data_IF_024763876620
#
_entry.id   IF_024763876620
#
_cell.length_a   1.000
_cell.length_b   1.000
_cell.length_c   1.000
_cell.angle_alpha   90.00
_cell.angle_beta   90.00
_cell.angle_gamma   90.00
#
_symmetry.space_group_name_H-M   'P 1'
#
loop_
_entity.id
_entity.type
_entity.pdbx_description
1 polymer ?
#
# COMPACT_ATOMS: atom_id res chain seq x y z
N UNK A 1 -73.56 23.75 -23.50
CA UNK A 1 -72.89 22.17 -23.58
C UNK A 1 -71.56 22.44 -24.27
N UNK A 2 -70.62 22.22 -23.30
CA UNK A 2 -69.22 21.29 -23.51
C UNK A 2 -68.66 21.61 -22.03
N UNK A 3 -68.56 20.47 -21.01
CA UNK A 3 -67.97 20.71 -19.72
C UNK A 3 -66.83 20.42 -19.79
N UNK A 4 -65.90 21.00 -19.14
CA UNK A 4 -64.41 20.60 -18.72
C UNK A 4 -64.19 20.10 -17.88
N UNK A 5 -63.46 18.55 -17.98
CA UNK A 5 -62.89 17.62 -17.27
C UNK A 5 -61.63 17.44 -16.65
N UNK A 6 -61.55 18.20 -15.79
CA UNK A 6 -60.07 18.43 -14.84
C UNK A 6 -59.52 16.83 -14.44
N UNK A 7 -58.19 16.49 -15.48
CA UNK A 7 -57.64 14.65 -15.08
C UNK A 7 -57.43 15.52 -13.21
N UNK A 8 -57.58 14.52 -11.87
CA UNK A 8 -57.19 14.44 -11.10
C UNK A 8 -55.32 13.81 -10.97
N UNK A 9 -54.10 14.33 -10.92
CA UNK A 9 -52.98 13.11 -10.64
C UNK A 9 -52.63 12.85 -9.09
N UNK A 10 -53.17 12.54 -8.91
CA UNK A 10 -52.64 11.54 -7.48
C UNK A 10 -51.66 11.25 -7.55
N UNK A 11 -51.04 12.37 -6.58
CA UNK A 11 -49.27 12.09 -6.25
C UNK A 11 -49.54 10.29 -5.19
N UNK A 12 -49.06 9.70 -5.81
CA UNK A 12 -48.60 8.57 -5.04
C UNK A 12 -47.32 8.81 -4.64
N UNK A 13 -47.26 8.99 -3.41
CA UNK A 13 -46.33 8.85 -1.94
C UNK A 13 -45.65 7.47 -2.20
N UNK A 14 -44.26 7.93 -3.02
CA UNK A 14 -43.59 6.77 -2.70
C UNK A 14 -42.82 6.58 -0.85
N UNK A 15 -43.79 5.80 -0.63
CA UNK A 15 -43.03 5.12 0.56
C UNK A 15 -41.55 4.94 0.56
N UNK A 16 -40.52 5.65 1.82
CA UNK A 16 -39.50 5.72 2.12
C UNK A 16 -38.95 4.35 2.54
N UNK A 17 -38.45 3.39 2.26
CA UNK A 17 -38.05 1.91 2.95
C UNK A 17 -37.43 2.73 3.71
N UNK A 18 -38.14 2.05 5.05
CA UNK A 18 -37.24 2.28 6.12
C UNK A 18 -35.68 1.46 6.39
N UNK A 19 -34.78 2.57 6.66
CA UNK A 19 -33.40 2.19 7.02
C UNK A 19 -33.10 0.54 7.48
N UNK A 20 -32.91 0.06 6.93
CA UNK A 20 -32.98 -1.67 6.81
C UNK A 20 -32.15 -1.47 8.69
N UNK A 21 -32.08 -1.56 9.47
CA UNK A 21 -31.14 -1.68 10.86
C UNK A 21 -30.51 -3.03 10.84
N UNK A 22 -29.46 -3.06 10.63
CA UNK A 22 -28.34 -3.98 10.56
C UNK A 22 -27.98 -4.70 11.37
N UNK A 23 -28.36 -6.07 11.76
CA UNK A 23 -28.46 -6.46 13.05
C UNK A 23 -27.38 -7.73 13.55
N UNK A 24 -26.48 -8.05 12.23
CA UNK A 24 -25.20 -8.45 12.43
C UNK A 24 -24.13 -8.02 11.52
N UNK A 25 -23.44 -8.34 11.85
CA UNK A 25 -21.86 -8.24 11.69
C UNK A 25 -21.45 -8.11 10.31
N UNK A 26 -21.20 -7.40 9.24
CA UNK A 26 -21.26 -8.03 7.50
C UNK A 26 -19.66 -7.56 7.56
N UNK A 27 -18.87 -8.93 6.48
CA UNK A 27 -17.42 -8.91 6.30
C UNK A 27 -17.47 -7.67 5.22
N UNK A 28 -16.78 -6.63 5.81
CA UNK A 28 -16.28 -5.28 5.17
C UNK A 28 -15.12 -5.56 4.23
N UNK A 29 -13.48 -6.40 5.03
CA UNK A 29 -12.93 -6.06 4.23
C UNK A 29 -11.76 -7.71 4.84
N UNK A 30 -10.76 -8.28 4.51
CA UNK A 30 -10.21 -9.45 4.34
C UNK A 30 -8.49 -8.72 4.22
N UNK A 31 -7.71 -8.46 5.39
CA UNK A 31 -6.44 -8.41 5.36
C UNK A 31 -5.51 -9.80 4.98
N UNK A 32 -4.69 -10.05 5.71
CA UNK A 32 -3.49 -10.96 5.46
C UNK A 32 -4.35 -12.47 6.23
N UNK A 33 -4.34 -12.09 7.51
CA UNK A 33 -4.19 -13.29 8.42
C UNK A 33 -5.61 -12.91 9.31
N UNK A 34 -6.75 -12.17 8.70
CA UNK A 34 -8.05 -12.04 9.00
C UNK A 34 -9.28 -11.24 8.19
N UNK A 35 -10.42 -11.51 8.98
CA UNK A 35 -11.34 -10.57 8.36
C UNK A 35 -12.03 -9.39 8.92
N UNK A 36 -12.35 -8.43 8.37
CA UNK A 36 -13.26 -6.83 9.19
C UNK A 36 -14.54 -6.89 9.44
N UNK A 37 -15.35 -7.11 10.08
CA UNK A 37 -16.58 -7.00 10.48
C UNK A 37 -17.29 -5.92 11.07
N UNK A 38 -17.99 -5.08 10.46
CA UNK A 38 -18.92 -3.79 10.53
C UNK A 38 -20.57 -4.43 10.45
N UNK A 39 -20.92 -4.03 11.77
CA UNK A 39 -20.49 -3.30 12.80
C UNK A 39 -19.70 -5.00 13.51
N UNK A 40 -19.02 -4.44 14.43
CA UNK A 40 -18.27 -5.39 15.48
C UNK A 40 -18.87 -6.80 15.70
N UNK A 41 -18.26 -7.75 15.98
CA UNK A 41 -18.63 -9.11 16.47
C UNK A 41 -19.10 -9.15 17.99
N UNK A 42 -20.09 -9.76 18.30
CA UNK A 42 -20.38 -10.07 19.43
C UNK A 42 -19.06 -11.09 20.36
N UNK A 43 -18.77 -10.80 21.60
CA UNK A 43 -17.60 -11.31 22.78
C UNK A 43 -18.79 -12.19 23.26
N UNK A 44 -18.62 -13.46 23.53
CA UNK A 44 -19.25 -14.28 24.80
C UNK A 44 -19.77 -13.75 25.86
N UNK A 45 -21.15 -13.69 26.44
CA UNK A 45 -21.51 -12.78 27.52
C UNK A 45 -21.58 -11.38 27.39
N UNK A 46 -21.56 -10.60 26.23
CA UNK A 46 -21.34 -9.36 26.19
C UNK A 46 -22.21 -8.40 24.77
N UNK A 47 -22.95 -7.32 25.23
CA UNK A 47 -23.53 -6.50 24.05
C UNK A 47 -22.51 -6.57 22.99
N UNK A 48 -23.41 -6.88 21.88
CA UNK A 48 -22.27 -5.84 20.35
C UNK A 48 -22.04 -5.10 20.68
N UNK A 49 -21.11 -4.75 20.96
CA UNK A 49 -19.89 -3.26 20.84
C UNK A 49 -20.99 -2.33 19.95
N UNK A 50 -20.66 -1.54 20.41
CA UNK A 50 -21.30 0.27 18.96
C UNK A 50 -20.23 0.62 18.97
N UNK A 51 -20.05 1.13 17.40
CA UNK A 51 -19.20 1.64 16.81
C UNK A 51 -18.08 1.45 16.68
N UNK A 52 -17.77 0.48 16.53
CA UNK A 52 -16.52 -0.81 16.93
C UNK A 52 -16.55 -1.18 15.48
N UNK A 53 -15.28 -2.08 15.11
CA UNK A 53 -14.82 -3.33 13.81
C UNK A 53 -14.77 -4.29 15.32
N UNK A 54 -14.38 -5.32 14.62
CA UNK A 54 -13.99 -6.69 15.06
C UNK A 54 -13.11 -7.27 13.56
N UNK A 55 -11.94 -7.29 14.32
CA UNK A 55 -11.04 -8.59 13.22
C UNK A 55 -11.18 -10.11 14.20
N UNK A 56 -11.42 -10.97 12.62
CA UNK A 56 -12.21 -12.35 13.38
C UNK A 56 -10.33 -12.84 12.85
N UNK A 57 -9.51 -13.48 13.28
CA UNK A 57 -8.18 -14.11 13.01
C UNK A 57 -8.46 -15.48 13.78
N UNK A 58 -7.05 -16.46 13.72
CA UNK A 58 -6.78 -17.25 14.36
C UNK A 58 -6.37 -16.77 15.84
N UNK A 59 -6.24 -17.68 17.13
CA UNK A 59 -5.44 -17.32 18.23
C UNK A 59 -4.36 -16.69 18.41
N UNK A 60 -3.39 -17.09 17.33
CA UNK A 60 -1.84 -16.93 17.18
C UNK A 60 -1.85 -15.36 16.81
N UNK A 61 -2.70 -15.43 15.14
CA UNK A 61 -2.63 -14.10 14.65
C UNK A 61 -3.47 -12.94 15.79
N UNK A 62 -3.96 -13.52 16.36
CA UNK A 62 -4.52 -12.33 17.45
C UNK A 62 -3.37 -11.85 18.86
N UNK A 63 -2.81 -13.06 18.96
CA UNK A 63 -1.67 -12.89 20.24
C UNK A 63 -0.64 -12.16 19.43
N UNK A 64 -0.24 -11.78 17.96
CA UNK A 64 0.99 -11.29 17.70
C UNK A 64 0.37 -9.92 17.22
N UNK A 65 -0.71 -9.59 16.80
CA UNK A 65 -1.01 -8.52 16.47
C UNK A 65 -1.40 -7.37 17.70
N UNK A 66 -1.80 -8.28 18.60
CA UNK A 66 -2.23 -7.16 19.60
C UNK A 66 -0.83 -7.05 20.94
N UNK A 67 0.30 -8.11 20.44
CA UNK A 67 1.31 -8.13 21.17
C UNK A 67 2.38 -6.88 20.65
N UNK A 68 2.40 -6.40 19.34
CA UNK A 68 3.16 -5.61 18.52
C UNK A 68 2.60 -4.26 18.84
N UNK A 69 1.08 -3.81 18.92
CA UNK A 69 0.69 -3.01 19.19
C UNK A 69 0.79 -3.01 20.64
N UNK A 70 1.04 -3.44 22.19
CA UNK A 70 1.73 -3.23 23.05
C UNK A 70 2.66 -2.83 23.20
N UNK A 71 4.04 -3.59 22.32
CA UNK A 71 5.33 -3.30 22.11
C UNK A 71 5.51 -2.04 22.07
N UNK A 72 5.03 -1.36 20.82
CA UNK A 72 5.26 -0.11 20.24
C UNK A 72 4.55 0.64 20.74
N UNK A 73 3.21 0.95 21.91
CA UNK A 73 2.39 2.00 22.43
C UNK A 73 3.46 2.77 23.25
N UNK A 74 3.85 2.23 24.21
CA UNK A 74 4.90 3.21 25.55
C UNK A 74 5.89 4.11 24.53
N UNK A 75 6.71 3.80 23.55
CA UNK A 75 7.27 4.75 22.35
C UNK A 75 6.42 5.65 21.67
N UNK A 76 5.57 5.13 20.87
CA UNK A 76 4.34 6.21 20.28
C UNK A 76 4.03 7.48 21.15
N UNK A 77 3.13 6.71 22.43
CA UNK A 77 2.80 7.61 23.33
C UNK A 77 3.66 8.94 23.57
N UNK A 78 4.74 8.81 23.44
CA UNK A 78 5.67 10.13 23.28
C UNK A 78 5.84 10.90 22.50
N UNK A 79 5.19 10.77 21.40
CA UNK A 79 4.75 11.77 20.76
C UNK A 79 3.63 13.01 20.66
N UNK A 80 3.72 14.59 20.58
CA UNK A 80 2.46 15.04 21.03
C UNK A 80 1.63 14.53 20.01
N UNK A 81 0.22 14.39 20.73
CA UNK A 81 -0.94 14.42 19.93
C UNK A 81 -0.95 12.72 18.95
N UNK A 82 0.19 12.20 19.56
CA UNK A 82 0.04 10.34 19.09
C UNK A 82 -1.04 10.13 18.65
N UNK A 83 -2.49 10.12 19.74
CA UNK A 83 -3.14 9.62 19.09
C UNK A 83 -4.18 10.17 17.82
N UNK A 84 -3.93 11.20 17.05
CA UNK A 84 -4.04 11.99 16.29
C UNK A 84 -3.31 11.15 15.17
N UNK A 85 -2.17 10.35 15.28
CA UNK A 85 -1.12 9.88 14.02
C UNK A 85 -1.17 8.41 14.27
N UNK A 86 -1.59 7.44 15.32
CA UNK A 86 -1.59 6.18 15.62
C UNK A 86 -2.64 5.68 16.33
N UNK A 87 -3.07 4.62 15.01
CA UNK A 87 -4.10 3.67 16.38
C UNK A 87 -3.93 2.44 16.86
N UNK A 88 -3.60 2.99 18.28
CA UNK A 88 -3.17 2.03 19.09
C UNK A 88 -3.96 2.08 20.35
N UNK A 89 -5.25 2.48 20.17
CA UNK A 89 -6.07 2.90 21.45
C UNK A 89 -7.08 1.99 21.53
N UNK A 90 -8.54 2.02 22.40
CA UNK A 90 -9.32 1.26 22.45
C UNK A 90 -9.24 -0.22 21.45
N UNK A 91 -8.18 -0.61 21.68
CA UNK A 91 -8.16 -2.16 21.18
C UNK A 91 -8.22 -2.89 22.40
N UNK A 92 -8.79 -4.08 22.26
CA UNK A 92 -9.10 -5.25 22.72
C UNK A 92 -9.19 -7.03 22.43
N UNK A 93 -9.16 -7.80 23.40
CA UNK A 93 -9.31 -9.01 22.38
C UNK A 93 -10.51 -9.45 23.41
N UNK A 94 -11.29 -10.68 22.68
CA UNK A 94 -12.20 -11.51 23.04
C UNK A 94 -12.66 -12.61 22.47
N UNK A 95 -13.22 -13.67 23.19
CA UNK A 95 -13.53 -14.69 22.23
C UNK A 95 -15.00 -14.43 21.86
N UNK A 96 -15.13 -15.05 20.56
CA UNK A 96 -16.47 -14.81 19.55
C UNK A 96 -17.50 -15.75 20.62
N UNK A 97 -18.91 -15.07 20.51
CA UNK A 97 -19.63 -15.43 20.49
C UNK A 97 -20.45 -16.07 19.26
N UNK A 98 -21.48 -17.30 18.75
CA UNK A 98 -21.67 -18.21 17.92
C UNK A 98 -21.92 -16.94 17.07
N UNK A 99 -21.67 -16.77 15.87
CA UNK A 99 -21.79 -15.79 14.31
C UNK A 99 -23.24 -16.47 14.34
N UNK A 100 -23.76 -15.37 13.82
CA UNK A 100 -25.18 -15.73 13.00
C UNK A 100 -24.73 -15.45 11.54
N UNK A 101 -26.06 -16.05 11.07
CA UNK A 101 -26.13 -16.16 9.70
C UNK A 101 -26.33 -14.36 9.13
N UNK A 102 -26.59 -13.84 9.25
CA UNK A 102 -26.63 -12.56 9.11
C UNK A 102 -24.72 -11.73 8.91
N UNK A 103 -24.20 -12.57 10.41
CA UNK A 103 -22.55 -12.15 10.53
C UNK A 103 -22.23 -12.68 8.69
N UNK A 104 -22.05 -14.09 8.68
CA UNK A 104 -21.66 -14.98 7.27
C UNK A 104 -22.18 -14.64 6.18
N UNK A 105 -22.82 -13.46 5.30
CA UNK A 105 -23.13 -12.71 4.35
C UNK A 105 -22.40 -12.28 4.14
N UNK A 106 -21.57 -12.47 2.99
CA UNK A 106 -20.46 -12.54 2.12
C UNK A 106 -19.35 -13.18 2.62
N UNK A 107 -19.45 -14.03 3.64
CA UNK A 107 -18.07 -14.34 4.27
C UNK A 107 -17.37 -15.05 3.29
N UNK A 108 -18.10 -16.25 2.87
CA UNK A 108 -17.45 -17.05 1.29
C UNK A 108 -16.95 -16.43 0.27
N UNK A 109 -17.31 -14.71 -0.15
CA UNK A 109 -16.78 -13.99 -1.17
C UNK A 109 -15.33 -13.18 -0.72
N UNK A 110 -15.40 -12.58 0.37
CA UNK A 110 -14.62 -11.57 1.21
C UNK A 110 -13.54 -11.92 2.14
N UNK A 111 -13.77 -13.06 2.90
CA UNK A 111 -13.46 -13.52 3.90
C UNK A 111 -12.73 -14.46 3.47
N UNK A 112 -10.82 -14.45 2.51
CA UNK A 112 -10.35 -15.12 2.26
C UNK A 112 -9.02 -15.76 2.93
N UNK A 113 -8.57 -14.77 4.29
CA UNK A 113 -7.69 -14.94 4.80
C UNK A 113 -7.84 -16.50 5.72
N UNK A 114 -9.14 -16.12 6.71
CA UNK A 114 -9.64 -17.39 7.66
C UNK A 114 -9.79 -18.75 6.97
N UNK A 115 -10.48 -18.79 5.48
CA UNK A 115 -10.60 -19.79 4.40
C UNK A 115 -9.46 -20.88 3.97
N UNK A 116 -8.04 -19.64 4.21
CA UNK A 116 -6.97 -20.35 4.00
C UNK A 116 -6.50 -21.47 5.29
N UNK A 117 -6.87 -20.84 6.26
CA UNK A 117 -6.76 -21.41 7.29
C UNK A 117 -7.67 -22.73 7.85
N UNK A 118 -8.48 -22.81 7.07
CA UNK A 118 -9.49 -23.98 7.23
C UNK A 118 -10.92 -23.52 7.68
N UNK A 119 -11.18 -22.17 7.96
CA UNK A 119 -12.32 -21.64 8.57
C UNK A 119 -13.41 -21.34 7.65
N UNK A 120 -14.26 -21.49 7.31
CA UNK A 120 -15.56 -21.58 6.56
C UNK A 120 -16.67 -21.38 7.09
N UNK A 121 -18.26 -20.87 6.24
CA UNK A 121 -19.05 -20.72 6.91
C UNK A 121 -19.69 -22.05 7.77
N UNK A 122 -19.34 -23.28 7.42
CA UNK A 122 -19.62 -24.22 7.65
C UNK A 122 -19.34 -24.97 9.27
N UNK A 123 -17.69 -24.50 9.34
CA UNK A 123 -17.76 -25.11 10.61
C UNK A 123 -16.73 -23.84 11.96
N UNK A 124 -17.04 -22.43 10.92
CA UNK A 124 -16.16 -21.39 12.11
C UNK A 124 -16.94 -21.03 13.48
N UNK A 125 -18.60 -21.89 13.79
CA UNK A 125 -19.07 -21.68 14.45
C UNK A 125 -18.50 -22.83 15.10
N UNK A 126 -18.64 -24.26 14.92
CA UNK A 126 -17.61 -25.45 15.60
C UNK A 126 -16.50 -25.10 15.85
N UNK A 127 -15.91 -24.27 15.56
CA UNK A 127 -13.90 -24.24 15.55
C UNK A 127 -13.87 -22.67 16.34
N UNK A 128 -14.45 -22.09 16.94
CA UNK A 128 -14.61 -21.25 18.08
C UNK A 128 -13.66 -21.06 19.10
N UNK A 129 -13.26 -21.67 19.32
CA UNK A 129 -11.85 -22.14 20.24
C UNK A 129 -10.95 -21.98 19.68
N UNK A 130 -10.65 -21.89 18.56
CA UNK A 130 -9.74 -21.59 17.60
C UNK A 130 -9.21 -20.25 16.77
N UNK A 131 -10.57 -19.73 17.41
CA UNK A 131 -10.17 -18.03 16.57
C UNK A 131 -10.73 -16.80 17.80
N UNK A 132 -10.13 -15.82 17.43
CA UNK A 132 -10.42 -15.07 18.46
C UNK A 132 -10.94 -12.89 17.79
N UNK A 133 -11.40 -12.61 18.27
CA UNK A 133 -11.90 -11.60 17.98
C UNK A 133 -10.74 -10.44 19.08
N UNK A 134 -10.36 -9.32 18.03
CA UNK A 134 -9.45 -7.91 17.72
C UNK A 134 -10.79 -7.10 17.74
N UNK A 135 -10.88 -6.49 18.62
CA UNK A 135 -12.07 -5.09 18.66
C UNK A 135 -11.43 -3.93 18.89
N UNK A 136 -11.74 -3.01 17.92
CA UNK A 136 -11.46 -1.64 18.03
C UNK A 136 -12.04 -0.80 17.37
N UNK A 137 -12.01 0.78 18.22
CA UNK A 137 -13.06 1.48 17.49
C UNK A 137 -12.90 1.53 15.73
N UNK A 138 -14.07 2.28 15.42
CA UNK A 138 -14.15 2.46 13.53
C UNK A 138 -13.22 3.52 13.31
N UNK A 139 -12.05 3.10 12.77
CA UNK A 139 -11.02 4.20 12.44
C UNK A 139 -11.69 4.80 10.67
N UNK A 140 -12.53 4.25 9.96
CA UNK A 140 -12.63 4.77 8.83
C UNK A 140 -12.64 4.07 7.88
N UNK A 141 -12.69 4.38 6.55
CA UNK A 141 -11.78 4.18 5.46
C UNK A 141 -10.50 4.03 5.05
N UNK A 142 -9.62 3.31 4.97
CA UNK A 142 -8.36 3.51 4.03
C UNK A 142 -7.69 4.52 3.35
N UNK A 143 -6.71 5.04 3.54
CA UNK A 143 -6.35 6.31 2.16
C UNK A 143 -7.04 5.71 0.84
N UNK A 144 -6.67 4.07 0.06
CA UNK A 144 -7.07 3.94 -1.16
C UNK A 144 -8.48 3.85 -1.21
N UNK A 145 -9.26 3.21 -0.38
CA UNK A 145 -10.38 3.08 -0.38
C UNK A 145 -10.99 5.01 -0.29
N UNK A 146 -10.75 5.72 0.48
CA UNK A 146 -11.01 7.05 0.69
C UNK A 146 -10.95 7.88 -0.82
N UNK A 147 -9.93 7.66 -1.34
CA UNK A 147 -9.62 8.34 -2.22
C UNK A 147 -10.62 8.02 -3.66
N UNK A 148 -10.81 7.07 -3.83
CA UNK A 148 -12.46 6.44 -4.83
C UNK A 148 -13.30 7.16 -4.32
N UNK A 149 -13.83 7.31 -3.14
CA UNK A 149 -14.51 8.54 -2.22
C UNK A 149 -14.66 9.93 -2.86
N UNK A 150 -13.82 10.63 -3.56
CA UNK A 150 -13.27 11.88 -3.48
C UNK A 150 -13.98 12.13 -4.44
N UNK A 151 -14.90 13.46 -4.57
CA UNK A 151 -15.49 14.09 -5.14
C UNK A 151 -15.70 15.75 -5.94
N UNK A 152 -14.26 15.73 -5.13
CA UNK A 152 -13.95 17.67 -5.06
C UNK A 152 -13.19 17.54 -4.72
N UNK A 153 -11.74 18.90 -5.51
CA UNK A 153 -10.58 18.88 -5.51
C UNK A 153 -9.97 19.50 -3.76
N UNK A 154 -11.09 20.36 -3.41
CA UNK A 154 -10.95 20.20 -1.71
C UNK A 154 -11.04 19.23 -0.62
N UNK A 155 -11.51 18.11 -1.24
CA UNK A 155 -11.67 16.91 -0.46
C UNK A 155 -9.66 16.62 -0.45
N UNK A 156 -9.51 16.32 -1.72
CA UNK A 156 -8.22 16.13 -2.07
C UNK A 156 -7.08 17.11 -1.74
N UNK A 157 -7.12 18.27 -1.34
CA UNK A 157 -6.42 18.73 -0.66
C UNK A 157 -6.49 18.84 1.10
N UNK A 158 -7.77 18.35 1.66
CA UNK A 158 -7.46 17.95 3.20
C UNK A 158 -6.98 16.76 3.23
N UNK A 159 -7.29 16.02 2.29
CA UNK A 159 -6.59 14.37 2.74
C UNK A 159 -4.47 14.62 2.68
N UNK A 160 -4.59 15.12 0.90
CA UNK A 160 -3.07 15.19 1.22
C UNK A 160 -2.39 16.38 2.21
N UNK A 161 -3.21 17.84 2.75
CA UNK A 161 -2.65 18.01 4.05
C UNK A 161 -2.85 17.33 5.31
N UNK A 162 -3.27 16.53 5.96
CA UNK A 162 -3.52 15.41 6.43
C UNK A 162 -2.25 14.57 6.28
N UNK A 163 -2.12 13.88 5.29
CA UNK A 163 -0.62 12.87 4.61
C UNK A 163 0.36 13.77 5.01
N UNK A 164 0.46 15.08 4.85
CA UNK A 164 1.82 15.73 4.82
C UNK A 164 1.83 16.23 6.56
N UNK A 165 0.90 16.27 7.77
CA UNK A 165 0.43 15.96 8.92
C UNK A 165 1.12 14.89 9.59
N UNK A 166 0.59 14.08 9.21
CA UNK A 166 1.37 12.59 9.83
C UNK A 166 2.77 12.05 9.37
N UNK A 167 2.86 12.96 8.03
CA UNK A 167 4.78 13.30 7.97
C UNK A 167 5.77 13.55 9.17
N UNK A 168 4.68 14.89 9.30
CA UNK A 168 5.67 16.07 9.67
C UNK A 168 5.45 15.80 11.49
N UNK A 169 4.40 15.27 12.20
CA UNK A 169 3.71 15.10 13.21
C UNK A 169 3.96 13.62 13.68
N UNK A 170 3.96 12.89 12.56
CA UNK A 170 3.77 11.55 13.24
C UNK A 170 4.92 10.62 12.56
N UNK A 171 5.40 10.35 11.52
CA UNK A 171 6.30 9.41 10.84
C UNK A 171 7.97 9.77 11.57
N UNK A 172 7.81 11.41 11.00
CA UNK A 172 9.38 11.67 11.78
C UNK A 172 9.51 11.51 12.74
N UNK A 173 8.81 12.23 13.98
CA UNK A 173 8.95 11.69 15.21
C UNK A 173 9.00 10.69 16.14
N UNK A 174 8.42 9.48 15.48
CA UNK A 174 8.33 7.95 15.27
C UNK A 174 10.10 7.52 15.04
N UNK A 175 10.47 8.02 14.16
CA UNK A 175 11.67 7.70 13.23
C UNK A 175 12.71 8.43 13.95
N UNK A 176 12.67 9.31 15.11
CA UNK A 176 13.40 9.88 15.90
C UNK A 176 13.11 9.33 17.53
N UNK A 177 12.29 8.38 17.31
CA UNK A 177 12.49 7.25 18.56
C UNK A 177 12.72 6.15 18.22
N UNK A 178 13.81 5.67 17.33
CA UNK A 178 14.08 4.31 15.91
C UNK A 178 13.30 3.39 16.11
N UNK A 179 12.11 4.01 16.02
CA UNK A 179 10.77 3.11 15.81
C UNK A 179 10.76 3.26 14.46
N UNK A 180 11.01 2.44 13.49
CA UNK A 180 10.26 2.39 11.79
C UNK A 180 9.02 1.83 11.54
N UNK A 181 7.83 1.74 10.96
CA UNK A 181 6.99 0.71 10.35
C UNK A 181 7.10 0.00 9.52
N UNK A 182 7.76 0.47 8.17
CA UNK A 182 8.37 -0.61 7.31
C UNK A 182 7.16 -1.35 6.56
N UNK A 183 5.45 -0.74 6.82
CA UNK A 183 5.20 -1.14 6.07
C UNK A 183 3.56 0.26 5.35
N UNK A 184 4.14 1.40 5.56
CA UNK A 184 3.66 2.55 5.53
C UNK A 184 3.46 2.35 3.81
N UNK A 185 1.29 2.43 3.77
CA UNK A 185 1.26 2.30 2.32
C UNK A 185 -0.34 2.87 2.62
N UNK A 186 -0.77 2.86 1.20
CA UNK A 186 -2.39 3.47 1.33
C UNK A 186 -3.08 2.89 2.33
N UNK A 187 -3.34 0.83 2.18
CA UNK A 187 -4.07 0.49 2.83
C UNK A 187 -3.63 0.12 3.87
N UNK A 188 -2.75 0.73 4.61
CA UNK A 188 -2.38 1.12 6.36
C UNK A 188 -2.66 2.09 7.08
N UNK A 189 -2.51 3.23 6.16
CA UNK A 189 -3.45 4.41 6.55
C UNK A 189 -4.86 4.56 6.64
N UNK A 190 -5.21 5.13 8.01
CA UNK A 190 -7.05 4.97 8.04
C UNK A 190 -7.01 7.04 8.46
N UNK A 191 -8.49 7.34 7.33
CA UNK A 191 -8.74 8.30 7.23
C UNK A 191 -10.36 8.35 7.88
N UNK A 192 -9.91 9.54 9.16
CA UNK A 192 -10.79 9.19 10.37
C UNK A 192 -11.92 10.97 9.73
N UNK A 193 -12.93 10.69 9.54
CA UNK A 193 -13.98 12.31 9.43
C UNK A 193 -15.04 12.22 10.36
N UNK A 194 -15.17 11.20 11.24
CA UNK A 194 -16.30 11.96 12.20
C UNK A 194 -15.40 12.55 13.30
N UNK A 195 -14.60 12.32 14.37
CA UNK A 195 -14.37 13.16 15.06
C UNK A 195 -13.00 14.30 14.66
N UNK A 196 -12.93 14.97 13.31
CA UNK A 196 -12.48 15.43 12.48
C UNK A 196 -11.82 14.99 11.71
N UNK A 197 -11.19 15.97 10.62
CA UNK A 197 -10.07 15.26 9.54
C UNK A 197 -8.63 14.40 10.01
N UNK A 198 -8.29 13.52 10.48
CA UNK A 198 -7.13 13.02 10.69
C UNK A 198 -6.90 11.54 9.64
N UNK A 199 -5.22 11.59 9.51
CA UNK A 199 -5.15 10.61 9.12
C UNK A 199 -4.30 9.55 10.34
N UNK A 200 -4.27 8.25 10.07
CA UNK A 200 -4.08 7.59 11.20
C UNK A 200 -2.85 5.54 10.93
N UNK A 201 -2.08 5.71 11.01
CA UNK A 201 -1.23 4.44 10.72
C UNK A 201 -1.98 2.99 11.82
N UNK A 202 -1.79 2.23 10.84
CA UNK A 202 -2.53 1.04 11.66
C UNK A 202 -1.33 0.17 11.21
N UNK A 203 -1.44 -1.01 11.62
CA UNK A 203 -0.64 -2.47 11.29
C UNK A 203 0.88 -2.53 11.47
N UNK A 204 0.93 -2.63 12.75
CA UNK A 204 2.69 -2.57 13.66
C UNK A 204 3.49 -3.93 13.39
N UNK A 205 2.67 -4.99 12.33
CA UNK A 205 3.19 -6.29 12.63
C UNK A 205 4.35 -6.15 11.57
N UNK A 206 4.81 -5.26 11.21
CA UNK A 206 5.94 -5.35 10.24
C UNK A 206 7.26 -4.40 11.07
N UNK A 207 6.59 -3.45 12.18
CA UNK A 207 7.17 -2.44 12.61
C UNK A 207 9.05 -2.95 13.56
N UNK A 208 9.90 -2.05 13.03
CA UNK A 208 11.04 -2.10 13.80
C UNK A 208 11.31 -1.22 14.38
N UNK A 209 11.78 -1.65 15.67
CA UNK A 209 12.74 -0.93 16.64
C UNK A 209 14.06 -0.88 16.46
N UNK A 210 15.31 0.16 16.40
CA UNK A 210 16.38 -0.06 16.28
C UNK A 210 17.26 0.15 17.06
N UNK A 211 18.34 -0.80 17.53
CA UNK A 211 18.96 -0.40 18.82
C UNK A 211 20.38 0.44 18.44
N UNK A 212 21.01 0.87 17.67
CA UNK A 212 22.20 1.64 16.98
C UNK A 212 23.27 0.09 16.23
N UNK A 213 23.06 -0.76 16.57
CA UNK A 213 24.09 -1.93 16.32
C UNK A 213 23.70 -2.93 15.32
N UNK A 214 22.69 -3.35 15.10
CA UNK A 214 22.28 -4.56 14.58
C UNK A 214 20.58 -3.98 13.52
N UNK A 215 21.00 -4.82 12.26
CA UNK A 215 19.79 -4.50 11.46
C UNK A 215 18.36 -5.39 12.20
N UNK A 216 17.61 -4.65 12.35
CA UNK A 216 16.41 -5.24 12.75
C UNK A 216 15.73 -6.50 11.82
N UNK A 217 15.41 -7.92 12.58
CA UNK A 217 14.57 -8.96 12.16
C UNK A 217 14.33 -8.38 11.21
N UNK A 218 13.17 -7.64 11.18
CA UNK A 218 11.46 -7.26 10.23
C UNK A 218 12.15 -6.98 9.05
N UNK A 219 13.58 -5.96 8.72
CA UNK A 219 14.14 -5.46 7.86
C UNK A 219 15.09 -6.38 7.26
N UNK A 220 15.46 -7.67 7.64
CA UNK A 220 16.31 -8.49 7.29
C UNK A 220 15.63 -9.41 6.01
N UNK A 221 16.40 -9.87 5.12
CA UNK A 221 16.12 -11.21 4.41
C UNK A 221 14.73 -10.48 3.67
N UNK A 222 14.38 -9.12 3.54
CA UNK A 222 12.68 -9.21 2.66
C UNK A 222 13.56 -9.16 1.36
N UNK A 223 12.41 -9.36 0.54
CA UNK A 223 11.73 -9.11 -0.94
C UNK A 223 11.72 -7.97 -1.75
N UNK A 224 11.83 -7.74 -2.70
CA UNK A 224 11.14 -6.39 -2.97
C UNK A 224 10.23 -5.96 -2.61
N UNK A 225 9.65 -4.71 -1.87
CA UNK A 225 8.43 -4.28 -1.70
C UNK A 225 7.92 -3.11 -2.40
N UNK A 226 7.01 -2.51 -3.10
CA UNK A 226 6.89 -1.51 -3.99
C UNK A 226 6.66 -0.17 -2.45
N UNK A 227 6.36 -0.31 -1.53
CA UNK A 227 6.56 0.70 -0.55
C UNK A 227 7.89 0.50 0.36
N UNK A 228 8.73 0.30 0.32
CA UNK A 228 10.54 0.31 0.53
C UNK A 228 11.07 0.35 -0.36
N UNK A 229 12.29 1.13 0.13
CA UNK A 229 13.39 1.73 -0.67
C UNK A 229 14.30 0.29 -1.65
N UNK A 230 14.38 -0.07 -2.63
CA UNK A 230 15.09 -0.88 -3.26
C UNK A 230 16.09 -1.76 -2.98
N UNK A 231 16.96 -0.35 -1.85
CA UNK A 231 18.06 -1.08 -1.10
C UNK A 231 17.66 -2.50 0.09
N UNK A 232 16.30 -2.29 0.21
CA UNK A 232 15.94 -3.74 1.06
C UNK A 232 16.74 -4.66 0.97
N UNK A 233 16.97 -5.09 -0.27
CA UNK A 233 17.17 -6.50 -0.69
C UNK A 233 18.64 -6.80 -0.69
N UNK A 234 19.38 -5.34 -0.05
CA UNK A 234 21.05 -5.61 0.40
C UNK A 234 21.23 -6.30 1.56
N UNK A 235 20.00 -6.08 2.48
CA UNK A 235 20.05 -6.99 3.91
C UNK A 235 20.49 -8.04 3.96
N UNK A 236 20.99 -8.79 3.81
CA UNK A 236 21.37 -10.21 4.02
C UNK A 236 22.67 -10.61 3.82
N UNK A 237 22.52 -12.27 4.31
CA UNK A 237 24.33 -12.51 4.14
C UNK A 237 24.25 -13.22 2.79
N UNK A 238 23.46 -13.70 2.22
CA UNK A 238 23.34 -14.14 0.81
C UNK A 238 24.39 -12.64 0.03
N UNK A 239 23.97 -11.40 -0.11
CA UNK A 239 24.52 -10.59 -0.42
C UNK A 239 25.81 -9.93 -0.24
N UNK A 240 25.82 -9.80 1.38
CA UNK A 240 27.48 -9.71 1.76
C UNK A 240 28.54 -10.67 1.58
N UNK A 241 27.91 -12.16 1.94
CA UNK A 241 29.11 -12.94 1.39
C UNK A 241 29.69 -12.80 -0.45
N UNK A 242 28.50 -12.75 -0.96
CA UNK A 242 28.46 -12.39 -2.77
C UNK A 242 29.33 -11.24 -3.37
N UNK A 243 29.41 -10.01 -2.43
CA UNK A 243 29.64 -8.41 -2.90
C UNK A 243 30.74 -8.86 -2.16
N UNK A 244 31.37 -9.13 -1.24
CA UNK A 244 32.87 -9.74 -0.43
C UNK A 244 33.50 -10.24 -1.72
N UNK A 245 33.75 -11.43 -2.40
CA UNK A 245 33.78 -12.02 -3.36
C UNK A 245 34.10 -11.19 -4.39
N UNK A 246 33.53 -10.27 -4.98
CA UNK A 246 33.73 -8.99 -5.56
C UNK A 246 34.52 -8.78 -4.86
N UNK A 247 35.00 -8.19 -3.96
CA UNK A 247 35.38 -7.23 -3.59
C UNK A 247 37.15 -7.89 -3.13
N UNK A 248 37.21 -9.28 -2.73
CA UNK A 248 38.46 -9.81 -2.78
C UNK A 248 39.12 -10.34 -3.59
N UNK A 249 38.42 -10.05 -5.48
CA UNK A 249 38.93 -10.52 -6.52
C UNK A 249 38.95 -9.38 -7.34
N UNK A 250 38.58 -8.23 -7.02
CA UNK A 250 38.80 -6.62 -7.50
C UNK A 250 38.46 -4.93 -6.39
N UNK A 251 39.51 -5.28 -5.56
CA UNK A 251 39.46 -4.27 -4.90
C UNK A 251 39.39 -3.07 -5.22
N UNK A 252 38.29 -2.47 -5.23
CA UNK A 252 38.20 -0.83 -5.61
C UNK A 252 37.17 -1.87 -7.24
N UNK A 253 36.04 -2.13 -6.77
CA UNK A 253 35.54 -2.33 -8.45
C UNK A 253 34.54 -1.18 -9.34
N UNK A 254 35.10 -1.01 -10.77
CA UNK A 254 34.88 -0.03 -11.49
C UNK A 254 33.18 0.11 -11.32
N UNK A 255 32.34 1.11 -11.56
CA UNK A 255 30.86 1.46 -12.29
C UNK A 255 30.45 0.08 -12.45
N UNK A 256 31.05 -0.69 -14.04
CA UNK A 256 30.48 -1.59 -14.92
C UNK A 256 30.77 -3.17 -13.88
N UNK A 257 31.57 -3.17 -13.27
CA UNK A 257 32.09 -4.43 -12.12
C UNK A 257 30.52 -4.33 -11.29
N UNK A 258 30.32 -3.58 -10.44
CA UNK A 258 29.24 -3.23 -9.75
C UNK A 258 27.88 -3.40 -10.06
N UNK A 259 27.78 -2.69 -11.56
CA UNK A 259 26.82 -3.02 -12.40
C UNK A 259 26.10 -4.88 -12.67
N UNK A 260 26.84 -4.87 -13.10
CA UNK A 260 26.87 -6.45 -13.77
C UNK A 260 26.84 -7.09 -12.59
N UNK A 261 27.72 -7.31 -11.12
CA UNK A 261 27.46 -7.85 -10.10
C UNK A 261 25.73 -7.47 -9.02
N UNK A 262 25.25 -6.54 -9.42
CA UNK A 262 24.00 -6.58 -9.50
C UNK A 262 23.19 -6.77 -9.85
N UNK A 263 22.94 -7.09 -11.47
CA UNK A 263 21.77 -7.91 -12.21
C UNK A 263 22.22 -9.09 -11.50
N UNK A 264 23.28 -10.07 -11.48
CA UNK A 264 23.97 -11.32 -11.39
C UNK A 264 23.12 -11.24 -9.31
N UNK A 265 23.05 -10.61 -8.90
CA UNK A 265 22.58 -10.93 -7.61
C UNK A 265 21.37 -10.38 -7.19
N UNK A 266 20.76 -9.69 -8.76
CA UNK A 266 19.17 -9.42 -8.35
C UNK A 266 18.54 -10.86 -8.76
N UNK A 267 18.37 -11.23 -9.53
CA UNK A 267 18.64 -12.77 -10.44
C UNK A 267 18.45 -14.23 -9.34
N UNK A 268 19.52 -14.12 -8.70
CA UNK A 268 19.65 -14.98 -7.28
C UNK A 268 18.91 -14.78 -6.24
N UNK A 269 18.78 -13.21 -5.57
CA UNK A 269 17.71 -13.34 -4.88
C UNK A 269 16.59 -13.71 -5.12
N UNK A 270 15.93 -12.71 -6.35
CA UNK A 270 14.73 -13.61 -6.75
C UNK A 270 14.29 -14.88 -6.69
N UNK A 271 15.14 -15.88 -7.42
CA UNK A 271 15.32 -17.05 -7.46
C UNK A 271 15.05 -17.76 -5.75
N UNK A 272 16.28 -17.12 -4.82
CA UNK A 272 16.48 -17.91 -3.18
C UNK A 272 14.81 -17.25 -2.80
N UNK A 273 14.56 -16.29 -2.95
CA UNK A 273 13.32 -15.02 -1.65
C UNK A 273 11.95 -15.14 -2.27
N UNK A 274 12.13 -15.33 -3.92
CA UNK A 274 10.93 -15.07 -4.62
C UNK A 274 11.07 -13.46 -5.22
N UNK A 275 10.19 -13.15 -6.03
CA UNK A 275 10.16 -11.66 -6.75
C UNK A 275 9.67 -10.67 -5.59
N UNK A 276 8.54 -11.00 -5.18
CA UNK A 276 8.13 -10.44 -4.10
C UNK A 276 6.82 -9.20 -4.33
N UNK A 277 7.15 -7.49 -4.37
CA UNK A 277 6.23 -7.11 -5.20
C UNK A 277 6.73 -6.74 -6.32
N UNK A 278 7.19 -7.29 -7.32
CA UNK A 278 7.97 -6.89 -9.18
C UNK A 278 7.00 -6.58 -9.88
N UNK A 279 5.69 -7.30 -9.50
CA UNK A 279 4.87 -7.43 -10.00
C UNK A 279 3.62 -6.00 -9.94
N UNK A 280 3.80 -6.05 -8.91
CA UNK A 280 2.71 -4.69 -8.06
C UNK A 280 3.68 -3.05 -8.90
N UNK A 281 5.11 -3.20 -8.60
CA UNK A 281 6.62 -2.15 -9.20
C UNK A 281 6.47 -2.00 -11.11
N UNK A 282 5.61 -3.46 -11.47
CA UNK A 282 5.52 -3.03 -12.79
C UNK A 282 4.51 -2.07 -12.47
N UNK A 283 3.83 -2.71 -12.60
CA UNK A 283 2.17 -1.48 -12.47
C UNK A 283 2.02 -0.61 -12.44
N UNK A 284 3.41 0.22 -11.45
CA UNK A 284 3.84 1.32 -11.15
C UNK A 284 4.31 1.98 -12.39
N UNK A 285 5.24 1.31 -12.54
CA UNK A 285 6.32 1.66 -13.79
C UNK A 285 5.29 2.13 -14.67
N UNK A 286 4.24 0.93 -15.36
CA UNK A 286 3.33 1.08 -16.43
C UNK A 286 2.61 2.64 -16.06
N UNK A 287 2.19 2.41 -15.12
CA UNK A 287 1.70 4.05 -14.75
C UNK A 287 1.97 5.11 -14.95
N UNK A 288 3.00 5.14 -14.33
CA UNK A 288 4.15 6.41 -14.63
C UNK A 288 4.93 6.76 -16.62
N UNK A 289 5.47 5.93 -16.85
CA UNK A 289 5.69 5.81 -18.06
C UNK A 289 4.97 5.11 -19.29
N UNK A 290 3.85 4.44 -19.64
CA UNK A 290 3.42 3.88 -20.48
C UNK A 290 3.18 5.09 -21.70
N UNK A 291 2.46 5.93 -20.91
CA UNK A 291 2.08 7.03 -22.11
C UNK A 291 3.17 7.95 -23.15
N UNK A 292 4.56 7.68 -22.52
CA UNK A 292 5.84 8.14 -23.21
C UNK A 292 5.85 6.74 -24.53
N UNK A 293 5.41 5.81 -24.33
CA UNK A 293 5.85 5.09 -25.47
C UNK A 293 4.74 4.62 -26.22
N UNK A 294 5.35 5.99 -27.56
CA UNK A 294 3.90 6.30 -28.61
C UNK A 294 4.33 5.00 -29.43
N UNK A 295 5.71 4.20 -29.87
CA UNK A 295 5.36 3.72 -31.01
C UNK A 295 5.90 1.93 -30.80
N UNK A 296 5.30 2.08 -29.83
CA UNK A 296 5.75 0.26 -29.50
C UNK A 296 4.09 -0.52 -29.28
N UNK A 297 4.29 -1.44 -29.90
CA UNK A 297 2.73 -2.51 -29.83
C UNK A 297 3.47 -2.80 -28.33
N UNK A 298 1.30 -3.36 -28.32
CA UNK A 298 0.84 -4.18 -26.74
C UNK A 298 1.75 -4.76 -26.30
N UNK A 299 2.37 -6.07 -27.09
CA UNK A 299 2.65 -6.85 -26.31
C UNK A 299 4.16 -6.80 -26.08
N UNK A 300 4.99 -6.26 -26.80
CA UNK A 300 6.57 -5.89 -26.41
C UNK A 300 6.58 -4.29 -25.11
N UNK A 301 5.17 -4.20 -25.02
CA UNK A 301 5.30 -2.73 -23.84
C UNK A 301 5.57 -2.75 -22.29
N UNK A 302 5.05 -4.25 -22.51
CA UNK A 302 4.89 -4.78 -20.78
C UNK A 302 6.46 -5.34 -20.56
N UNK A 303 7.18 -6.03 -21.16
CA UNK A 303 8.83 -6.32 -21.51
C UNK A 303 9.48 -5.33 -21.46
N UNK A 304 9.25 -4.10 -22.22
CA UNK A 304 9.89 -2.74 -22.45
C UNK A 304 9.50 -1.77 -20.59
N UNK A 305 8.67 -2.02 -20.04
CA UNK A 305 8.79 -1.34 -18.70
C UNK A 305 9.07 -2.25 -17.43
N UNK A 306 9.11 -3.76 -17.51
CA UNK A 306 9.82 -4.41 -16.75
C UNK A 306 11.16 -4.19 -17.18
N UNK A 307 12.35 -4.29 -18.16
CA UNK A 307 13.59 -4.41 -18.44
C UNK A 307 14.10 -3.25 -18.44
N UNK A 308 13.59 -1.80 -19.11
CA UNK A 308 14.06 -0.59 -19.31
C UNK A 308 13.20 0.64 -18.55
N UNK A 309 12.67 0.22 -17.78
CA UNK A 309 11.94 1.34 -16.77
C UNK A 309 12.58 0.92 -14.76
N UNK A 310 11.66 -0.54 -14.90
CA UNK A 310 11.82 -1.05 -13.74
C UNK A 310 13.20 -1.28 -13.05
N UNK A 311 13.79 -2.65 -14.02
CA UNK A 311 15.16 -3.04 -14.07
C UNK A 311 16.15 -2.00 -13.98
N UNK A 312 15.81 -0.92 -14.56
CA UNK A 312 17.19 -0.01 -14.95
C UNK A 312 17.03 1.18 -14.02
N UNK A 313 15.89 1.17 -13.33
CA UNK A 313 16.27 2.36 -12.41
C UNK A 313 16.56 1.52 -10.82
N UNK A 314 16.10 -0.36 -10.55
CA UNK A 314 16.89 -1.02 -9.33
C UNK A 314 17.92 -1.05 -9.72
N UNK A 315 18.45 -1.34 -10.73
CA UNK A 315 19.95 -1.39 -11.13
C UNK A 315 20.84 -0.43 -10.76
N UNK A 316 20.54 0.74 -11.55
CA UNK A 316 21.12 2.08 -11.30
C UNK A 316 21.17 2.36 -9.43
N UNK A 317 19.58 2.42 -9.01
CA UNK A 317 19.11 2.56 -7.48
C UNK A 317 20.83 2.01 -6.87
N UNK A 318 20.39 0.44 -7.10
CA UNK A 318 21.67 -0.16 -6.35
C UNK A 318 23.15 0.14 -6.43
N UNK A 319 23.30 0.45 -7.50
CA UNK A 319 24.95 0.55 -8.18
C UNK A 319 24.95 1.97 -7.48
N UNK A 320 24.36 2.73 -7.46
CA UNK A 320 24.96 3.95 -7.24
C UNK A 320 24.99 3.99 -5.15
N UNK A 321 24.28 3.38 -4.57
CA UNK A 321 24.84 2.95 -3.05
C UNK A 321 26.26 2.33 -2.95
N UNK A 322 26.32 1.03 -3.69
CA UNK A 322 27.34 0.27 -3.36
C UNK A 322 28.99 1.23 -3.99
N UNK A 323 28.64 1.93 -5.50
CA UNK A 323 29.85 2.53 -5.95
C UNK A 323 30.28 3.90 -4.43
N UNK A 324 29.09 4.10 -3.70
CA UNK A 324 29.31 6.00 -2.60
C UNK A 324 29.56 4.89 -1.31
N UNK A 325 29.17 3.85 -1.02
CA UNK A 325 29.65 3.29 0.33
C UNK A 325 30.43 2.09 0.38
N UNK A 326 31.15 1.89 -0.71
CA UNK A 326 32.35 0.97 -0.54
C UNK A 326 33.67 1.17 -0.70
N UNK A 327 34.89 1.30 0.28
CA UNK A 327 35.86 1.96 0.69
C UNK A 327 36.86 0.58 0.39
N UNK A 328 38.02 0.40 -0.71
CA UNK A 328 38.60 -0.50 -0.75
C UNK A 328 38.21 -1.54 -1.10
N UNK A 329 38.43 -2.88 -0.01
CA UNK A 329 38.09 -4.07 -0.33
C UNK A 329 36.66 -4.23 1.02
N UNK A 330 36.16 -2.89 1.85
CA UNK A 330 34.78 -3.14 2.68
C UNK A 330 34.14 -2.15 1.80
N UNK A 331 32.59 -2.91 1.97
CA UNK A 331 31.81 -2.09 2.48
C UNK A 331 31.20 -1.71 3.30
N UNK A 332 30.99 -0.07 3.69
CA UNK A 332 29.82 0.57 4.75
C UNK A 332 28.75 0.40 4.85
N UNK A 333 28.41 -0.87 4.80
CA UNK A 333 27.00 -1.30 4.85
C UNK A 333 25.76 -0.58 5.67
N UNK A 334 26.60 -1.16 7.14
CA UNK A 334 25.93 -0.21 8.31
C UNK A 334 25.53 1.59 7.94
N UNK A 335 26.77 2.22 7.67
CA UNK A 335 26.87 3.38 7.28
C UNK A 335 25.72 3.91 6.54
N UNK A 336 25.12 2.93 5.31
CA UNK A 336 24.51 3.20 4.25
C UNK A 336 23.33 3.20 5.26
N UNK A 337 22.86 2.22 5.74
CA UNK A 337 21.35 1.79 6.83
C UNK A 337 21.48 3.00 7.36
N UNK A 338 22.14 3.45 8.39
CA UNK A 338 21.86 4.53 9.19
C UNK A 338 21.41 5.86 8.70
N UNK A 339 22.61 6.02 7.88
CA UNK A 339 22.74 7.53 7.60
C UNK A 339 21.71 8.00 6.71
N UNK A 340 21.34 6.42 5.37
CA UNK A 340 20.10 6.69 3.96
C UNK A 340 18.96 5.86 4.37
N UNK A 341 18.96 4.87 4.58
CA UNK A 341 17.78 3.77 4.63
C UNK A 341 16.89 4.06 5.51
N UNK A 342 17.42 4.22 6.75
CA UNK A 342 16.55 4.20 7.88
C UNK A 342 15.64 5.73 7.80
N UNK A 343 16.30 7.16 7.45
CA UNK A 343 15.24 7.81 6.92
C UNK A 343 14.67 7.86 6.16
N UNK A 344 14.60 6.88 4.99
CA UNK A 344 14.12 7.04 3.72
C UNK A 344 12.65 6.19 3.75
N UNK A 345 13.03 4.97 4.41
CA UNK A 345 11.83 3.54 4.84
C UNK A 345 10.55 4.15 4.83
N UNK A 346 10.03 5.50 5.46
CA UNK A 346 8.81 5.27 5.70
C UNK A 346 8.33 6.44 5.06
N UNK A 347 9.72 7.24 4.59
CA UNK A 347 8.81 8.26 3.94
C UNK A 347 8.33 8.20 2.48
N UNK A 348 9.43 7.06 2.26
CA UNK A 348 9.47 6.28 0.80
C UNK A 348 7.48 5.50 1.02
N UNK A 349 7.39 5.09 2.03
CA UNK A 349 5.99 4.47 1.84
C UNK A 349 4.69 5.43 1.83
N UNK A 350 5.28 6.53 2.57
CA UNK A 350 4.00 7.28 2.51
C UNK A 350 3.85 8.44 1.11
N UNK A 351 5.33 8.52 0.25
CA UNK A 351 5.25 8.83 -0.93
C UNK A 351 4.16 8.11 -1.96
N UNK A 352 4.40 6.42 -1.99
CA UNK A 352 3.71 5.08 -2.34
C UNK A 352 2.37 5.40 -2.38
N UNK A 353 1.83 6.18 -0.92
CA UNK A 353 0.30 6.53 -0.87
C UNK A 353 0.24 7.44 -2.14
N UNK A 354 0.26 8.09 -2.56
CA UNK A 354 0.06 8.85 -3.60
C UNK A 354 -0.32 7.94 -5.35
N UNK A 355 0.12 6.79 -4.91
CA UNK A 355 0.10 5.75 -6.27
C UNK A 355 -1.44 5.47 -7.14
N UNK A 356 -2.56 5.36 -5.77
CA UNK A 356 -3.65 5.41 -6.44
C UNK A 356 -4.60 6.75 -7.15
N UNK A 357 -3.40 7.72 -7.01
CA UNK A 357 -3.91 8.58 -7.51
C UNK A 357 -3.38 8.78 -9.47
N UNK A 358 -1.88 8.47 -9.13
CA UNK A 358 -1.72 8.21 -10.11
C UNK A 358 -2.07 7.35 -11.20
N UNK A 359 -2.26 5.85 -10.64
CA UNK A 359 -2.81 5.24 -11.79
C UNK A 359 -4.44 5.46 -11.90
N UNK A 360 -5.46 5.98 -11.01
CA UNK A 360 -6.69 7.00 -11.79
C UNK A 360 -6.12 8.17 -12.84
N UNK A 361 -5.39 8.32 -12.62
CA UNK A 361 -4.54 9.56 -13.78
C UNK A 361 -4.50 8.37 -15.29
N UNK A 362 -3.84 7.57 -15.21
CA UNK A 362 -3.03 6.81 -16.34
C UNK A 362 -4.39 6.44 -16.96
N UNK A 363 -5.10 5.83 -15.76
CA UNK A 363 -6.37 5.14 -16.89
C UNK A 363 -7.29 5.22 -17.29
N UNK A 364 -7.36 7.00 -17.37
CA UNK A 364 -8.05 7.66 -18.29
C UNK A 364 -6.75 8.91 -18.87
N UNK A 365 -5.99 8.19 -19.35
CA UNK A 365 -4.66 9.50 -19.71
C UNK A 365 -4.88 10.44 -20.56
N UNK A 366 -5.30 9.67 -21.75
CA UNK A 366 -6.00 9.99 -23.25
C UNK A 366 -7.45 11.31 -23.01
N UNK A 367 -7.56 11.16 -21.99
CA UNK A 367 -9.02 12.07 -21.47
C UNK A 367 -8.99 13.12 -20.61
N UNK A 368 -7.49 13.25 -19.79
CA UNK A 368 -7.15 14.46 -19.23
C UNK A 368 -6.63 15.75 -20.10
N UNK A 369 -7.31 16.30 -19.51
CA UNK A 369 -7.39 18.02 -19.59
C UNK A 369 -5.64 18.51 -19.54
N UNK A 370 -5.33 19.82 -19.46
CA UNK A 370 -4.08 20.24 -19.29
C UNK A 370 -3.91 20.74 -17.87
N UNK A 371 -4.81 20.33 -17.06
CA UNK A 371 -4.34 20.98 -15.45
C UNK A 371 -4.14 19.45 -14.61
N UNK A 372 -5.30 18.32 -15.44
CA UNK A 372 -4.72 16.91 -14.71
C UNK A 372 -3.33 16.52 -15.52
N UNK A 373 -2.63 16.71 -17.02
CA UNK A 373 -1.83 16.57 -17.31
C UNK A 373 -0.82 17.36 -16.15
N UNK A 374 -0.75 18.31 -15.74
CA UNK A 374 0.25 18.95 -14.75
C UNK A 374 0.28 18.30 -13.62
N UNK A 375 -1.08 17.83 -12.90
CA UNK A 375 -1.16 16.98 -11.82
C UNK A 375 -0.20 15.55 -11.59
N UNK A 376 -0.64 15.18 -13.29
CA UNK A 376 -0.07 13.91 -13.14
C UNK A 376 1.62 13.71 -13.83
N UNK A 377 2.12 14.50 -14.01
CA UNK A 377 3.55 14.98 -13.98
C UNK A 377 4.14 15.44 -12.93
N UNK A 378 3.68 15.90 -12.79
CA UNK A 378 4.05 16.45 -10.33
C UNK A 378 4.31 15.37 -9.70
N UNK A 379 2.92 14.41 -9.42
CA UNK A 379 3.16 13.14 -9.12
C UNK A 379 4.14 12.40 -9.83
N UNK A 380 4.71 12.50 -11.14
CA UNK A 380 5.40 11.47 -11.63
C UNK A 380 6.76 11.92 -11.21
N UNK A 381 7.00 13.26 -11.03
CA UNK A 381 8.07 13.84 -10.54
C UNK A 381 8.57 13.84 -9.37
N UNK A 382 7.27 13.45 -7.91
CA UNK A 382 7.68 13.44 -6.83
C UNK A 382 8.05 12.14 -7.07
N UNK A 383 7.25 10.87 -7.70
CA UNK A 383 7.74 9.75 -7.39
C UNK A 383 9.38 9.04 -8.18
N UNK A 384 9.75 9.84 -9.30
CA UNK A 384 11.26 9.26 -9.85
C UNK A 384 12.02 10.08 -9.20
N UNK A 385 12.25 11.60 -8.58
CA UNK A 385 12.78 12.32 -8.48
C UNK A 385 13.20 11.73 -6.29
N UNK A 386 12.06 11.80 -6.01
CA UNK A 386 12.84 11.51 -3.91
C UNK A 386 12.31 9.94 -3.80
N UNK A 387 12.23 8.95 -5.27
CA UNK A 387 12.16 7.85 -4.70
C UNK A 387 13.61 7.03 -5.38
N UNK A 388 12.83 7.07 -6.51
CA UNK A 388 14.06 6.52 -8.10
C UNK A 388 15.42 7.10 -8.24
N UNK A 389 15.43 8.25 -8.04
CA UNK A 389 16.90 9.17 -8.50
C UNK A 389 17.71 9.10 -7.10
N UNK A 390 17.29 9.62 -6.12
CA UNK A 390 18.30 9.56 -4.88
C UNK A 390 18.18 8.61 -3.64
N UNK A 391 18.90 7.88 -4.26
CA UNK A 391 19.83 6.05 -3.54
C UNK A 391 20.55 6.45 -2.40
N UNK A 392 21.57 7.63 -2.48
CA UNK A 392 22.98 7.90 -1.74
C UNK A 392 22.73 8.63 -0.50
N UNK A 393 21.48 9.52 -0.73
CA UNK A 393 20.95 10.71 0.30
C UNK A 393 19.58 10.28 0.90
N UNK A 394 19.31 11.15 2.21
CA UNK A 394 17.87 11.29 2.48
C UNK A 394 17.09 12.19 1.82
N UNK A 395 15.80 11.70 2.06
CA UNK A 395 14.55 12.19 1.18
C UNK A 395 14.40 13.68 2.26
N UNK A 396 14.86 14.97 1.31
CA UNK A 396 14.70 16.44 1.80
C UNK A 396 13.15 16.47 1.90
N UNK A 397 13.15 16.71 3.84
CA UNK A 397 11.47 16.68 4.06
C UNK A 397 11.31 17.86 3.56
N UNK A 398 11.92 19.09 3.48
CA UNK A 398 11.22 20.34 3.31
C UNK A 398 10.80 20.18 1.65
N UNK A 399 11.74 19.53 0.69
CA UNK A 399 11.43 19.83 -0.64
C UNK A 399 10.43 19.24 -1.02
N UNK A 400 10.33 17.67 -0.39
CA UNK A 400 9.11 16.74 -0.76
C UNK A 400 7.68 17.77 -0.01
N UNK A 401 7.78 18.40 1.17
CA UNK A 401 6.57 18.58 1.42
C UNK A 401 6.40 19.96 0.43
N UNK A 402 6.94 20.86 0.47
CA UNK A 402 7.11 21.51 -0.65
C UNK A 402 6.64 21.75 -2.02
N UNK A 403 6.73 20.42 -2.58
CA UNK A 403 6.45 19.51 -3.89
C UNK A 403 5.10 19.09 -3.52
N UNK A 404 4.57 18.36 -2.42
CA UNK A 404 3.43 18.46 -1.58
C UNK A 404 2.42 19.33 -1.45
N UNK A 405 2.31 19.89 -1.45
CA UNK A 405 1.86 21.79 -1.00
C UNK A 405 1.64 22.06 -2.53
N UNK A 406 2.11 22.16 -3.13
CA UNK A 406 2.10 22.11 -4.91
C UNK A 406 0.71 21.44 -5.66
N UNK A 407 1.02 20.63 -5.34
CA UNK A 407 -0.36 19.77 -5.08
C UNK A 407 -1.70 20.16 -4.97
N UNK A 408 -2.18 20.92 -3.83
CA UNK A 408 -3.09 21.58 -3.12
C UNK A 408 -3.64 22.48 -4.13
N UNK A 409 -2.64 23.41 -4.69
CA UNK A 409 -2.58 24.08 -5.96
C UNK A 409 -4.02 24.04 -7.06
N UNK A 410 -3.14 22.77 -7.78
CA UNK A 410 -3.53 21.79 -8.48
C UNK A 410 -4.98 21.55 -8.36
N UNK A 411 -4.75 21.10 -7.40
CA UNK A 411 -6.58 20.06 -7.14
C UNK A 411 -7.22 21.40 -6.66
N UNK A 412 -7.12 22.49 -6.42
CA UNK A 412 -8.10 23.86 -6.17
C UNK A 412 -8.06 24.55 -7.39
N UNK A 413 -6.86 24.62 -8.70
CA UNK A 413 -7.14 25.08 -9.79
C UNK A 413 -8.50 23.63 -10.62
N UNK A 414 -8.23 22.64 -10.21
CA UNK A 414 -9.25 21.68 -11.09
C UNK A 414 -10.56 22.20 -10.57
N UNK A 415 -10.97 22.21 -9.51
CA UNK A 415 -12.33 22.03 -8.89
C UNK A 415 -12.81 23.41 -9.10
N UNK A 416 -12.25 24.68 -9.81
CA UNK A 416 -12.66 25.94 -10.32
C UNK A 416 -13.21 25.79 -11.74
N UNK A 417 -12.53 24.72 -12.59
CA UNK A 417 -12.77 24.87 -13.71
C UNK A 417 -13.98 24.13 -13.96
N UNK A 418 -14.80 23.61 -13.28
CA UNK A 418 -15.98 22.59 -13.45
C UNK A 418 -16.84 23.14 -14.20
N UNK A 419 -17.03 23.64 -15.66
CA UNK A 419 -17.71 23.58 -16.40
C UNK A 419 -17.35 22.58 -17.50
N UNK A 420 -16.08 21.70 -17.64
CA UNK A 420 -15.69 20.45 -18.19
C UNK A 420 -15.12 19.32 -17.16
N UNK A 421 -15.38 18.26 -17.68
CA UNK A 421 -14.67 16.87 -17.07
C UNK A 421 -13.61 17.77 -16.50
N UNK A 422 -13.38 17.30 -15.31
CA UNK A 422 -12.44 17.55 -14.05
C UNK A 422 -12.27 15.96 -13.52
N UNK A 423 -10.97 15.94 -12.43
CA UNK A 423 -10.68 14.52 -11.68
C UNK A 423 -11.91 14.26 -11.25
N UNK A 424 -13.15 14.91 -10.51
CA UNK A 424 -14.29 14.14 -9.80
C UNK A 424 -14.65 13.78 -11.27
N UNK A 425 -14.98 13.96 -12.23
CA UNK A 425 -15.59 12.86 -13.78
C UNK A 425 -14.30 11.75 -13.23
N UNK A 426 -13.28 11.56 -13.28
CA UNK A 426 -12.43 10.53 -13.66
C UNK A 426 -12.51 9.55 -12.55
N UNK A 427 -12.77 10.00 -11.22
CA UNK A 427 -13.33 8.97 -10.23
C UNK A 427 -14.53 8.70 -9.91
N UNK A 428 -15.21 8.92 -10.53
CA UNK A 428 -16.72 8.82 -11.15
C UNK A 428 -16.73 7.80 -11.81
N UNK A 429 -15.75 7.90 -13.14
CA UNK A 429 -15.84 6.86 -14.05
C UNK A 429 -15.17 5.34 -13.93
N UNK A 430 -14.15 6.10 -13.14
CA UNK A 430 -13.19 4.49 -12.17
C UNK A 430 -14.53 3.47 -11.80
N UNK A 431 -15.14 4.27 -10.77
CA UNK A 431 -16.03 3.39 -10.24
C UNK A 431 -17.26 2.75 -10.73
N UNK A 432 -17.53 3.23 -12.30
CA UNK A 432 -18.39 2.65 -12.97
C UNK A 432 -17.62 1.51 -13.76
N UNK A 433 -16.63 1.66 -13.97
CA UNK A 433 -15.52 0.67 -14.90
C UNK A 433 -14.89 -0.83 -13.71
N UNK A 434 -14.90 -0.17 -12.36
CA UNK A 434 -14.42 -1.63 -11.79
C UNK A 434 -15.74 -2.60 -11.26
N UNK A 435 -16.70 -1.89 -11.36
CA UNK A 435 -18.25 -2.79 -11.10
C UNK A 435 -18.65 -3.35 -12.53
N UNK A 436 -18.10 -2.90 -13.66
CA UNK A 436 -18.31 -3.89 -14.83
C UNK A 436 -17.05 -4.87 -15.25
N UNK A 437 -15.70 -4.20 -14.89
CA UNK A 437 -15.01 -5.68 -14.79
C UNK A 437 -15.02 -6.52 -13.68
N UNK A 438 -15.69 -6.50 -12.47
CA UNK A 438 -16.02 -7.67 -11.97
C UNK A 438 -17.40 -8.77 -12.69
N UNK A 439 -18.11 -8.26 -13.38
CA UNK A 439 -18.99 -9.88 -13.83
C UNK A 439 -18.43 -10.53 -15.21
N UNK A 440 -17.00 -10.33 -15.29
CA UNK A 440 -16.28 -11.12 -16.42
C UNK A 440 -14.70 -11.91 -16.04
N UNK A 441 -14.71 -12.67 -15.25
CA UNK A 441 -13.78 -13.64 -15.38
C UNK A 441 -14.19 -14.88 -14.91
N UNK A 442 -14.95 -15.60 -15.47
CA UNK A 442 -15.28 -17.05 -15.78
C UNK A 442 -13.41 -18.01 -15.71
N UNK A 443 -12.92 -17.80 -14.53
CA UNK A 443 -11.75 -18.57 -14.64
C UNK A 443 -12.09 -20.07 -15.11
N UNK A 444 -11.60 -20.85 -16.27
CA UNK A 444 -11.39 -22.04 -16.42
C UNK A 444 -10.04 -22.88 -15.99
N UNK A 445 -10.29 -23.81 -15.41
CA UNK A 445 -9.20 -24.44 -14.80
C UNK A 445 -8.51 -25.00 -15.47
N UNK A 446 -7.29 -24.63 -15.44
CA UNK A 446 -6.02 -26.06 -16.25
C UNK A 446 -4.75 -26.49 -15.49
N UNK A 447 -4.58 -27.96 -15.56
CA UNK A 447 -4.17 -28.37 -14.96
C UNK A 447 -2.70 -28.45 -14.97
N UNK A 448 -1.50 -28.86 -14.53
CA UNK A 448 -0.38 -28.62 -14.71
C UNK A 448 -0.22 -30.21 -15.32
N UNK A 449 0.75 -28.95 -16.34
CA UNK A 449 1.62 -30.04 -17.14
C UNK A 449 3.08 -29.22 -16.93
N UNK A 450 4.28 -30.00 -16.70
CA UNK A 450 5.99 -28.87 -16.76
C UNK A 450 5.84 -29.72 -18.00
N UNK A 451 6.72 -28.70 -18.69
CA UNK A 451 7.24 -28.64 -19.92
C UNK A 451 8.27 -27.49 -19.93
N UNK A 452 9.84 -28.13 -20.08
CA UNK A 452 10.68 -26.96 -20.31
C UNK A 452 11.10 -25.70 -21.35
N UNK A 453 11.67 -25.22 -20.62
CA UNK A 453 12.15 -23.52 -22.20
C UNK A 453 13.49 -24.24 -22.26
N UNK A 454 13.66 -24.78 -23.45
CA UNK A 454 15.21 -24.34 -23.87
C UNK A 454 14.80 -23.17 -25.02
N UNK A 455 16.23 -22.76 -25.11
CA UNK A 455 16.58 -21.68 -26.27
C UNK A 455 17.04 -19.96 -25.69
N UNK A 456 17.75 -19.57 -26.14
CA UNK A 456 18.82 -19.88 -26.99
C UNK A 456 20.57 -19.24 -26.14
N UNK A 457 21.25 -19.80 -26.92
CA UNK A 457 22.73 -19.68 -27.37
C UNK A 457 22.79 -18.63 -28.23
N UNK A 458 23.53 -17.44 -27.88
CA UNK A 458 24.44 -17.16 -29.07
C UNK A 458 26.04 -17.51 -28.78
N UNK A 459 26.20 -18.14 -29.29
CA UNK A 459 28.06 -18.20 -29.41
C UNK A 459 28.69 -17.14 -30.65
N UNK A 460 29.45 -16.05 -30.25
CA UNK A 460 30.62 -15.59 -30.73
C UNK A 460 31.84 -16.34 -30.99
N UNK A 461 32.32 -16.61 -31.70
CA UNK A 461 33.29 -17.23 -32.42
C UNK A 461 34.02 -15.90 -32.97
N UNK A 462 35.72 -15.84 -32.16
CA UNK A 462 36.43 -15.70 -32.47
C UNK A 462 37.54 -15.23 -31.72
#
# INVERSE_FOLDING_TARGET
MNTNTFKKFTLKKRRTKPNKVTYGGRVIASGGYGCIFRPALKCINKPRPKNEVSKLMTNKHIQEEYNDIVRFKPFLEKIPNFNHYFFIDGVYTCKPNKLTDDDLKDYEKKCKALKKDGFSVKNINESLNEISLLNMPDGGLDVGDYIETITKGSQFITLNNSLIDLLLNGIIPMNKYDIYHCDVKESNILVNTKEGFHTKLIDWGLSAKYNGTEIPESMFERPFQYNLPYSIILFNDTFKKMYQKLLDSNPNPNYYAVRAFVIDYIFLWNEKRGPGHIKYMIGLMESLFDNNLINIDKENRKEIIEMEFLYYYIIEYLTKILMKFTKGDELMLMDYFNNVFLKNVDVWGLVMTYYPIVNILHENYSELDKLELKLFNKLKYIFIHYLFENSTEPISINNLVEDLKELNTLFKQAEKNTKDKSIITLVTSFKKNTKSKTKSSKKTSQKNKKQPRTMLFIETKK
#
